data_IF_430647856313
#
_entry.id   IF_430647856313
#
_cell.length_a   1.000
_cell.length_b   1.000
_cell.length_c   1.000
_cell.angle_alpha   90.00
_cell.angle_beta   90.00
_cell.angle_gamma   90.00
#
_symmetry.space_group_name_H-M   'P 1'
#
loop_
_entity.id
_entity.type
_entity.pdbx_description
1 polymer ?
#
# COMPACT_ATOMS: atom_id res chain seq x y z
N UNK A 1 9.19 -2.55 -9.05
CA UNK A 1 9.34 -0.86 -9.33
C UNK A 1 9.27 -0.21 -7.82
N UNK A 2 10.14 0.62 -8.42
CA UNK A 2 11.26 1.74 -7.34
C UNK A 2 9.93 2.95 -7.26
N UNK A 3 9.76 3.22 -5.51
CA UNK A 3 8.90 4.27 -5.58
C UNK A 3 9.48 5.49 -6.17
N UNK A 4 9.03 6.29 -6.69
CA UNK A 4 9.17 7.79 -7.43
C UNK A 4 9.29 8.65 -5.97
N UNK A 5 10.27 8.91 -5.50
CA UNK A 5 9.95 9.58 -4.41
C UNK A 5 9.30 11.06 -4.31
N UNK A 6 9.37 11.58 -5.71
CA UNK A 6 8.79 12.92 -5.86
C UNK A 6 7.15 12.85 -5.92
N UNK A 7 6.68 11.31 -5.95
CA UNK A 7 5.43 11.72 -6.25
C UNK A 7 4.30 11.35 -5.04
N UNK A 8 5.25 10.95 -3.63
CA UNK A 8 4.89 11.08 -2.27
C UNK A 8 4.51 12.57 -2.05
N UNK A 9 5.21 13.43 -2.33
CA UNK A 9 4.92 14.66 -2.31
C UNK A 9 3.99 15.53 -2.59
N UNK A 10 3.46 15.09 -3.82
CA UNK A 10 2.34 15.97 -4.25
C UNK A 10 0.94 15.88 -3.80
N UNK A 11 0.48 17.20 -4.34
CA UNK A 11 -1.18 17.27 -3.38
C UNK A 11 -2.29 16.17 -3.24
N UNK A 12 -2.56 16.00 -2.41
CA UNK A 12 -3.73 14.90 -2.09
C UNK A 12 -4.38 14.17 -3.42
N UNK A 13 -4.96 15.17 -3.93
CA UNK A 13 -6.16 15.21 -5.56
C UNK A 13 -4.81 14.61 -6.52
N UNK A 14 -3.34 15.17 -6.93
CA UNK A 14 -2.24 14.67 -7.98
C UNK A 14 -2.01 13.02 -7.31
N UNK A 15 -1.86 13.05 -5.91
CA UNK A 15 -1.40 11.58 -5.06
C UNK A 15 -2.06 10.54 -5.89
N UNK A 16 -3.66 10.75 -5.27
CA UNK A 16 -4.65 10.04 -5.64
C UNK A 16 -4.83 9.60 -7.44
N UNK A 17 -4.87 10.59 -7.70
CA UNK A 17 -4.74 10.35 -9.34
C UNK A 17 -3.41 9.47 -9.92
N UNK A 18 -2.43 9.63 -9.38
CA UNK A 18 -1.29 8.90 -9.62
C UNK A 18 -1.66 7.23 -8.96
N UNK A 19 -1.79 7.23 -8.11
CA UNK A 19 -2.26 6.43 -7.50
C UNK A 19 -3.49 5.00 -8.20
N UNK A 20 -4.34 6.22 -9.23
CA UNK A 20 -5.29 5.63 -9.96
C UNK A 20 -4.79 5.26 -10.83
N UNK A 21 -4.00 5.83 -11.21
CA UNK A 21 -3.35 5.72 -13.27
C UNK A 21 -2.74 4.56 -12.84
N UNK A 22 -1.95 4.34 -11.92
CA UNK A 22 -0.85 2.93 -11.78
C UNK A 22 -1.96 1.64 -11.64
N UNK A 23 -2.72 1.74 -10.24
CA UNK A 23 -3.28 0.58 -9.50
C UNK A 23 -4.57 -0.18 -9.88
N UNK A 24 -5.53 1.35 -10.92
CA UNK A 24 -6.61 0.68 -11.05
C UNK A 24 -7.27 0.84 -10.24
N UNK A 25 -7.26 1.82 -9.07
CA UNK A 25 -8.12 2.44 -7.89
C UNK A 25 -9.03 3.06 -7.72
N UNK A 26 -10.04 2.98 -7.86
CA UNK A 26 -11.16 4.26 -7.54
C UNK A 26 -11.09 4.66 -6.12
N UNK A 27 -11.60 6.01 -5.92
CA UNK A 27 -11.74 6.88 -4.56
C UNK A 27 -11.60 6.04 -3.15
N UNK A 28 -12.78 4.90 -2.98
CA UNK A 28 -13.37 4.35 -2.40
C UNK A 28 -12.00 3.60 -1.44
N UNK A 29 -11.83 2.81 -1.98
CA UNK A 29 -10.71 1.96 -1.90
C UNK A 29 -9.30 2.39 -1.28
N UNK A 30 -9.53 3.54 -2.46
CA UNK A 30 -8.39 4.52 -1.53
C UNK A 30 -7.93 4.82 -0.26
N UNK A 31 -9.42 5.75 -0.29
CA UNK A 31 -9.66 6.30 1.10
C UNK A 31 -9.64 5.07 1.95
N UNK A 32 -9.88 3.57 2.11
CA UNK A 32 -9.93 2.79 3.00
C UNK A 32 -8.69 2.41 3.33
N UNK A 33 -7.62 2.35 2.40
CA UNK A 33 -6.10 1.93 2.50
C UNK A 33 -5.65 3.14 3.68
N UNK A 34 -6.16 4.57 3.30
CA UNK A 34 -5.56 5.83 3.52
C UNK A 34 -5.94 5.76 5.14
N UNK A 35 -6.96 5.52 5.27
CA UNK A 35 -8.20 5.33 6.63
C UNK A 35 -7.57 4.49 7.61
N UNK A 36 -7.24 3.38 7.11
CA UNK A 36 -6.57 2.22 7.78
C UNK A 36 -5.14 2.65 8.00
N UNK A 37 -4.21 2.77 7.52
CA UNK A 37 -2.80 3.05 8.12
C UNK A 37 -2.41 4.15 8.91
N UNK A 38 -3.53 4.98 8.94
CA UNK A 38 -3.52 6.24 9.56
C UNK A 38 -4.13 5.94 10.96
N UNK A 39 -4.70 4.99 10.86
CA UNK A 39 -5.58 4.33 12.09
C UNK A 39 -4.48 3.13 13.23
N UNK A 40 -3.56 2.88 11.68
CA UNK A 40 -2.46 1.90 12.54
C UNK A 40 -0.86 2.73 12.33
N UNK A 41 -1.56 4.09 13.16
CA UNK A 41 -0.07 5.04 13.99
C UNK A 41 0.44 5.40 12.71
N UNK A 42 0.16 5.03 11.17
CA UNK A 42 0.65 6.14 9.96
C UNK A 42 0.18 7.32 10.00
N UNK A 43 0.81 8.31 11.07
CA UNK A 43 0.15 9.43 11.02
C UNK A 43 0.95 10.43 10.17
N UNK A 44 2.30 10.16 10.07
CA UNK A 44 2.91 10.87 9.19
C UNK A 44 2.44 10.77 7.51
N UNK A 45 2.01 12.18 6.83
CA UNK A 45 1.38 12.06 5.39
C UNK A 45 3.00 11.08 4.58
N UNK A 46 4.20 11.67 4.60
CA UNK A 46 5.19 10.98 3.53
C UNK A 46 4.90 9.47 3.64
N UNK A 47 5.52 9.01 5.59
CA UNK A 47 5.10 7.71 5.45
C UNK A 47 3.65 7.12 5.31
N UNK A 48 2.95 7.62 5.65
CA UNK A 48 1.34 6.77 5.12
C UNK A 48 1.30 6.76 3.30
N UNK A 49 1.74 7.47 2.31
CA UNK A 49 1.58 7.57 1.39
C UNK A 49 2.42 6.35 0.65
N UNK A 50 3.97 6.48 1.46
CA UNK A 50 4.99 5.16 1.18
C UNK A 50 3.82 3.74 1.65
N UNK A 51 3.79 4.05 1.99
CA UNK A 51 2.72 2.83 3.15
C UNK A 51 1.54 2.59 1.94
N UNK A 52 0.80 3.41 1.36
CA UNK A 52 -0.25 3.29 0.63
C UNK A 52 0.57 2.53 -0.72
N UNK A 53 1.19 3.42 -1.25
CA UNK A 53 2.12 2.62 -2.51
C UNK A 53 2.78 1.44 -2.48
N UNK A 54 3.18 1.05 -1.13
CA UNK A 54 4.17 -0.18 -0.70
C UNK A 54 3.07 -1.51 -1.29
N UNK A 55 2.02 -1.15 -0.50
CA UNK A 55 0.94 -1.57 -0.29
C UNK A 55 0.28 -2.13 -1.93
N UNK A 56 -0.08 -1.14 -2.29
CA UNK A 56 -0.55 -1.36 -3.74
C UNK A 56 0.09 -2.08 -4.88
N UNK A 57 1.62 -1.92 -4.54
CA UNK A 57 2.70 -2.39 -5.15
C UNK A 57 2.49 -3.96 -5.05
N UNK A 58 2.08 -4.41 -3.73
CA UNK A 58 2.22 -5.94 -2.52
C UNK A 58 1.49 -6.69 -3.47
N UNK A 59 0.04 -5.79 -3.64
CA UNK A 59 -1.17 -6.45 -4.43
C UNK A 59 -1.40 -6.71 -5.96
N UNK A 60 -0.76 -5.96 -6.49
CA UNK A 60 -0.35 -5.81 -7.85
C UNK A 60 0.42 -6.74 -8.31
N UNK A 61 1.52 -7.31 -7.55
CA UNK A 61 2.57 -8.36 -7.60
C UNK A 61 1.51 -9.56 -7.91
N UNK A 62 0.97 -9.93 -6.69
CA UNK A 62 0.08 -10.86 -6.11
C UNK A 62 -0.60 -11.30 -7.44
N UNK A 63 -1.29 -10.17 -8.03
CA UNK A 63 -1.86 -10.34 -9.71
C UNK A 63 -1.41 -10.36 -10.73
N UNK A 64 -0.09 -10.41 -11.03
CA UNK A 64 0.47 -10.78 -12.30
C UNK A 64 0.64 -12.40 -12.14
N UNK A 65 0.91 -12.53 -11.03
CA UNK A 65 0.72 -14.67 -10.83
C UNK A 65 -0.62 -15.03 -11.95
N UNK A 66 -2.01 -14.09 -12.03
CA UNK A 66 -3.24 -14.70 -12.15
C UNK A 66 -3.81 -14.75 -13.48
N UNK A 67 -3.06 -13.70 -14.50
CA UNK A 67 -3.56 -13.39 -15.63
C UNK A 67 -4.88 -12.56 -15.25
N UNK A 68 -5.38 -12.23 -14.49
CA UNK A 68 -6.25 -11.41 -14.69
C UNK A 68 -6.47 -9.51 -15.12
N UNK A 69 -6.55 -9.29 -15.59
CA UNK A 69 -6.29 -7.51 -16.45
C UNK A 69 -7.28 -6.73 -15.77
N UNK A 70 -8.32 -6.74 -15.04
CA UNK A 70 -9.06 -6.07 -14.42
C UNK A 70 -9.37 -5.77 -13.09
N UNK A 71 -9.09 -4.86 -12.71
CA UNK A 71 -9.72 -3.81 -11.39
C UNK A 71 -9.28 -4.67 -10.33
N UNK A 72 -8.66 -4.00 -8.65
CA UNK A 72 -8.78 -4.70 -7.77
C UNK A 72 -10.45 -4.55 -7.50
N UNK A 73 -10.52 -5.70 -7.27
CA UNK A 73 -12.14 -6.10 -6.83
C UNK A 73 -12.02 -6.84 -5.33
N UNK A 74 -11.90 -6.43 -4.10
CA UNK A 74 -11.78 -6.98 -2.88
C UNK A 74 -13.59 -7.83 -2.66
N UNK A 75 -13.36 -8.52 -1.83
CA UNK A 75 -14.69 -9.11 -1.56
C UNK A 75 -15.25 -8.26 -0.34
N UNK A 76 -16.39 -8.36 0.48
CA UNK A 76 -17.03 -7.17 1.38
C UNK A 76 -15.47 -7.37 2.94
N UNK A 77 -14.58 -7.62 3.02
CA UNK A 77 -13.53 -7.76 3.58
C UNK A 77 -12.38 -8.33 3.30
N UNK A 78 -12.09 -8.39 1.94
CA UNK A 78 -11.11 -8.61 1.29
C UNK A 78 -10.09 -7.60 1.24
N UNK A 79 -10.24 -6.57 1.56
CA UNK A 79 -9.41 -5.45 1.71
C UNK A 79 -8.33 -5.36 2.92
N UNK A 80 -9.39 -5.38 3.85
CA UNK A 80 -8.66 -5.28 5.43
C UNK A 80 -7.71 -6.31 5.59
N UNK A 81 -8.24 -7.32 5.46
CA UNK A 81 -7.38 -9.26 5.35
C UNK A 81 -6.06 -8.82 4.56
N UNK A 82 -6.13 -7.84 3.37
CA UNK A 82 -4.96 -7.98 2.90
C UNK A 82 -3.61 -7.19 3.71
N UNK A 83 -4.48 -5.53 3.79
CA UNK A 83 -3.84 -4.86 4.63
C UNK A 83 -3.28 -5.25 5.76
N UNK A 84 -3.84 -6.34 6.54
CA UNK A 84 -3.51 -7.25 8.01
C UNK A 84 -2.11 -8.10 7.38
N UNK A 85 -2.23 -8.83 6.18
CA UNK A 85 -1.03 -9.77 5.81
C UNK A 85 0.11 -9.04 4.99
N UNK A 86 -0.51 -7.62 4.73
CA UNK A 86 0.97 -6.68 4.25
C UNK A 86 1.33 -6.41 5.85
N UNK A 87 0.80 -5.53 6.69
CA UNK A 87 1.61 -4.84 7.77
C UNK A 87 2.23 -6.18 8.34
N UNK A 88 1.45 -7.31 8.74
CA UNK A 88 2.17 -8.57 9.64
C UNK A 88 3.67 -8.73 9.03
N UNK A 89 3.59 -8.94 7.43
CA UNK A 89 4.70 -9.12 6.84
C UNK A 89 6.14 -8.00 7.15
N UNK A 90 5.43 -6.39 6.90
CA UNK A 90 6.62 -5.44 7.55
C UNK A 90 6.70 -5.42 8.72
N UNK A 91 6.18 -5.79 9.60
CA UNK A 91 6.67 -5.65 10.71
C UNK A 91 7.65 -7.10 11.04
N UNK A 92 7.72 -8.36 10.72
CA UNK A 92 8.27 -9.04 10.91
C UNK A 92 9.52 -9.18 9.61
N UNK A 93 9.91 -8.10 9.01
CA UNK A 93 11.08 -8.26 8.11
C UNK A 93 11.69 -7.04 8.81
N UNK A 94 10.78 -5.75 9.27
CA UNK A 94 11.60 -5.03 10.55
C UNK A 94 12.28 -5.79 11.42
N UNK A 95 12.05 -6.41 12.16
CA UNK A 95 12.37 -7.12 13.12
C UNK A 95 13.53 -8.28 13.08
N UNK A 96 13.44 -8.82 11.70
CA UNK A 96 14.83 -9.47 11.14
C UNK A 96 15.31 -8.39 11.02
N UNK A 97 15.69 -7.45 10.17
CA UNK A 97 16.51 -5.92 9.95
C UNK A 97 17.44 -6.22 11.57
N UNK A 98 16.35 -5.43 12.40
CA UNK A 98 16.80 -4.88 13.62
C UNK A 98 17.89 -6.03 14.26
N UNK A 99 17.46 -7.87 14.38
CA UNK A 99 18.24 -8.41 14.72
C UNK A 99 19.82 -8.29 13.69
N UNK A 100 19.19 -8.82 12.31
CA UNK A 100 20.59 -8.99 11.33
C UNK A 100 21.93 -7.92 11.85
N UNK A 101 21.89 -6.11 12.28
CA UNK A 101 22.40 -5.23 12.63
C UNK A 101 22.61 -5.23 13.78
N UNK A 102 22.57 -5.92 14.76
CA UNK A 102 23.13 -5.97 16.04
C UNK A 102 23.85 -7.09 16.81
N UNK A 103 24.28 -7.95 15.62
CA UNK A 103 25.38 -9.17 14.85
C UNK A 103 26.84 -8.69 13.92
#
# INVERSE_FOLDING_TARGET
>A
MTINPDKIHLPDSEFFKWCQSLYGINKGIYNTIDLWFYESNKRDILSRRRCIVEFLTFIASCKMNRNQHHSLRFGHRGLVKKLEEFFDKQEYEENLRKRNHND
#
